data_IF_439096555256
#
_entry.id   IF_439096555256
#
_cell.length_a   1.000
_cell.length_b   1.000
_cell.length_c   1.000
_cell.angle_alpha   90.00
_cell.angle_beta   90.00
_cell.angle_gamma   90.00
#
_symmetry.space_group_name_H-M   'P 1'
#
loop_
_entity.id
_entity.type
_entity.pdbx_description
1 polymer ?
#
# COMPACT_ATOMS: atom_id res chain seq x y z
N UNK A 1 -26.96 -5.33 -9.52
CA UNK A 1 -26.32 -4.33 -9.68
C UNK A 1 -25.06 -3.77 -9.67
N UNK A 2 -24.32 -3.41 -11.10
CA UNK A 2 -23.19 -2.78 -10.37
C UNK A 2 -22.64 -1.38 -9.29
N UNK A 3 -21.66 -2.08 -8.31
CA UNK A 3 -21.10 -1.01 -7.41
C UNK A 3 -20.01 0.50 -8.49
N UNK A 4 -21.00 0.68 -8.79
CA UNK A 4 -20.21 2.07 -9.20
C UNK A 4 -19.57 2.78 -8.89
N UNK A 5 -17.85 3.05 -8.72
CA UNK A 5 -17.13 3.34 -7.60
C UNK A 5 -17.25 5.11 -7.86
N UNK A 6 -16.93 5.72 -6.85
CA UNK A 6 -16.80 6.85 -6.63
C UNK A 6 -15.50 7.40 -7.32
N UNK A 7 -16.10 8.88 -8.08
CA UNK A 7 -14.88 9.23 -8.29
C UNK A 7 -13.40 8.95 -8.07
N UNK A 8 -11.85 9.23 -9.07
CA UNK A 8 -10.73 9.31 -8.25
C UNK A 8 -10.57 10.78 -7.65
N UNK A 9 -11.38 11.74 -7.71
CA UNK A 9 -11.28 13.09 -7.54
C UNK A 9 -11.54 13.22 -6.16
N UNK A 10 -10.47 13.74 -4.93
CA UNK A 10 -11.24 13.94 -3.31
C UNK A 10 -10.67 12.29 -2.44
N UNK A 11 -10.06 11.29 -3.18
CA UNK A 11 -9.29 9.98 -3.20
C UNK A 11 -8.88 10.26 -1.73
N UNK A 12 -7.60 11.11 -1.92
CA UNK A 12 -7.03 11.24 -0.92
C UNK A 12 -7.35 12.12 0.37
N UNK A 13 -8.53 13.03 0.44
CA UNK A 13 -9.12 13.32 1.48
C UNK A 13 -10.37 12.24 2.31
N UNK A 14 -10.38 11.40 1.71
CA UNK A 14 -11.28 10.12 1.85
C UNK A 14 -10.54 9.30 2.94
N UNK A 15 -9.19 9.21 2.12
CA UNK A 15 -7.94 8.22 2.56
C UNK A 15 -7.77 9.24 3.93
N UNK A 16 -7.14 10.25 4.18
CA UNK A 16 -6.79 11.31 5.26
C UNK A 16 -8.01 10.89 6.24
N UNK A 17 -9.61 11.17 6.15
CA UNK A 17 -10.16 10.81 7.21
C UNK A 17 -10.38 9.78 7.18
N UNK A 18 -10.33 8.60 6.84
CA UNK A 18 -9.81 6.90 7.31
C UNK A 18 -8.80 6.91 8.22
N UNK A 19 -7.81 7.24 7.90
CA UNK A 19 -6.48 7.42 8.55
C UNK A 19 -6.39 8.59 10.05
N UNK A 20 -7.38 9.05 10.08
CA UNK A 20 -7.52 9.61 11.21
C UNK A 20 -8.10 9.28 12.50
N UNK A 21 -9.06 7.76 12.13
CA UNK A 21 -9.36 7.17 12.86
C UNK A 21 -8.54 6.16 13.04
N UNK A 22 -7.38 5.67 12.35
CA UNK A 22 -6.30 4.75 12.60
C UNK A 22 -5.20 5.21 14.13
N UNK A 23 -5.97 4.59 15.22
CA UNK A 23 -5.39 5.17 16.32
C UNK A 23 -3.88 3.98 16.32
N UNK A 24 -3.67 3.99 15.72
CA UNK A 24 -1.72 3.65 15.70
C UNK A 24 -1.27 3.76 17.20
N UNK A 25 -1.12 2.55 17.83
CA UNK A 25 -0.29 2.83 19.23
C UNK A 25 0.82 3.69 18.95
N UNK A 26 1.72 3.29 17.94
CA UNK A 26 3.17 3.70 17.73
C UNK A 26 3.33 5.78 17.94
N UNK A 27 2.50 5.59 16.85
CA UNK A 27 2.17 7.15 16.56
C UNK A 27 2.15 7.92 18.24
N UNK A 28 1.23 7.46 18.98
CA UNK A 28 1.15 8.06 20.42
C UNK A 28 1.62 7.54 21.27
N UNK A 29 2.73 6.58 21.35
CA UNK A 29 3.67 6.22 22.28
C UNK A 29 4.95 7.42 22.02
N UNK A 30 4.76 7.42 20.55
CA UNK A 30 6.48 8.45 20.20
C UNK A 30 6.05 9.36 20.52
N UNK A 31 5.00 9.93 19.97
CA UNK A 31 4.79 11.56 20.38
C UNK A 31 4.43 11.95 21.98
N UNK A 32 3.98 10.70 22.73
CA UNK A 32 4.06 11.23 24.10
C UNK A 32 5.70 11.12 24.82
N UNK A 33 6.51 10.56 23.85
CA UNK A 33 8.10 10.76 24.12
C UNK A 33 8.66 12.04 24.05
N UNK A 34 8.04 12.28 22.51
CA UNK A 34 9.00 13.67 22.68
C UNK A 34 7.95 14.68 22.76
N UNK A 35 7.39 14.37 23.56
CA UNK A 35 6.34 15.61 24.22
C UNK A 35 6.25 15.66 26.00
N UNK A 36 7.80 15.41 26.29
CA UNK A 36 8.20 15.14 27.56
C UNK A 36 9.13 16.65 28.31
N UNK A 37 8.95 17.13 29.16
CA UNK A 37 9.03 18.56 29.43
C UNK A 37 11.07 18.67 29.15
N UNK A 38 11.90 17.42 29.25
CA UNK A 38 13.04 16.79 28.51
C UNK A 38 13.30 15.75 27.88
N UNK A 39 13.74 16.36 27.28
CA UNK A 39 14.46 15.33 26.37
C UNK A 39 15.93 14.90 25.96
N UNK A 40 15.98 13.89 27.14
CA UNK A 40 17.65 13.50 27.51
C UNK A 40 17.81 11.81 26.86
N UNK A 41 18.86 11.13 27.05
CA UNK A 41 19.75 10.43 26.61
C UNK A 41 18.22 9.09 26.68
N UNK A 42 17.71 9.27 28.22
CA UNK A 42 16.87 7.81 27.87
C UNK A 42 15.75 8.03 27.10
N UNK A 43 15.14 9.52 26.88
CA UNK A 43 14.19 9.47 25.87
C UNK A 43 14.31 9.60 24.38
N UNK A 44 15.99 9.31 24.00
CA UNK A 44 16.22 8.96 22.80
C UNK A 44 16.38 7.54 22.72
N UNK A 45 16.97 6.53 23.66
CA UNK A 45 16.74 5.55 23.25
C UNK A 45 15.65 4.87 23.58
N UNK A 46 14.56 5.17 24.33
CA UNK A 46 12.95 4.75 24.15
C UNK A 46 12.31 5.31 22.66
N UNK A 47 12.81 6.51 21.96
CA UNK A 47 12.12 6.50 20.33
C UNK A 47 13.09 5.42 19.71
N UNK A 48 13.66 4.95 19.52
CA UNK A 48 14.77 4.13 19.10
C UNK A 48 14.33 3.19 19.06
N UNK A 49 14.08 2.71 19.96
CA UNK A 49 13.49 1.04 20.62
C UNK A 49 12.39 1.20 20.03
N UNK A 50 11.29 2.24 20.10
CA UNK A 50 9.81 1.82 19.36
C UNK A 50 9.91 2.05 17.92
N UNK A 51 10.82 2.87 17.64
CA UNK A 51 11.52 2.67 15.97
C UNK A 51 11.60 1.20 15.53
N UNK A 52 12.75 0.43 16.42
CA UNK A 52 13.01 -0.65 15.94
C UNK A 52 11.57 -1.58 16.09
N UNK A 53 10.77 -1.03 17.29
CA UNK A 53 9.39 -2.25 17.26
C UNK A 53 8.66 -1.86 16.03
N UNK A 54 8.92 -0.85 15.69
CA UNK A 54 8.04 -0.43 14.27
C UNK A 54 8.51 -1.10 12.92
N UNK A 55 9.41 -2.20 12.98
CA UNK A 55 9.92 -2.61 11.82
C UNK A 55 10.66 -1.77 10.55
N UNK A 56 11.27 -0.41 11.30
CA UNK A 56 11.73 0.59 10.57
C UNK A 56 12.88 0.09 10.04
N UNK A 57 14.12 -0.42 10.48
CA UNK A 57 15.04 -1.15 10.77
C UNK A 57 16.07 -0.33 11.31
N UNK A 58 17.36 -0.67 11.50
CA UNK A 58 18.46 -0.37 12.45
C UNK A 58 19.09 0.77 11.81
N UNK A 59 19.45 0.81 10.17
CA UNK A 59 20.17 1.91 9.79
C UNK A 59 18.92 2.90 9.63
N UNK A 60 18.55 3.20 8.87
CA UNK A 60 17.41 4.06 9.06
C UNK A 60 16.84 4.80 10.57
N UNK A 61 16.71 3.83 11.38
CA UNK A 61 16.37 3.95 13.05
C UNK A 61 17.48 5.28 13.46
N UNK A 62 18.67 4.46 13.37
CA UNK A 62 19.88 5.27 13.83
C UNK A 62 20.13 6.90 12.97
N UNK A 63 19.82 7.19 11.67
CA UNK A 63 19.90 7.88 11.06
C UNK A 63 18.75 8.78 11.13
N UNK A 64 17.59 8.30 11.34
CA UNK A 64 16.04 9.12 12.16
C UNK A 64 16.59 10.08 13.63
N UNK A 65 17.30 9.22 14.57
CA UNK A 65 17.44 9.70 15.96
C UNK A 65 18.36 10.29 16.01
N UNK A 66 19.32 10.66 14.75
CA UNK A 66 21.00 11.25 14.67
C UNK A 66 20.68 12.82 14.21
N UNK A 67 19.90 12.63 13.36
CA UNK A 67 19.16 14.25 12.70
C UNK A 67 17.84 14.90 13.50
N UNK A 68 16.83 13.75 14.18
CA UNK A 68 16.37 14.92 15.29
C UNK A 68 16.97 15.16 16.12
N UNK A 69 17.99 14.19 16.70
CA UNK A 69 19.20 14.72 17.87
C UNK A 69 20.09 16.22 17.27
N UNK A 70 20.37 16.14 16.37
CA UNK A 70 20.99 17.64 15.62
C UNK A 70 20.06 18.52 15.73
N UNK A 71 18.96 18.66 14.92
CA UNK A 71 17.64 19.74 14.54
C UNK A 71 17.36 20.39 16.21
N UNK A 72 16.75 19.21 17.14
CA UNK A 72 16.52 19.68 18.21
C UNK A 72 17.71 20.61 19.39
N UNK A 73 18.83 19.86 18.72
CA UNK A 73 19.59 20.61 19.79
C UNK A 73 20.17 22.25 18.80
N UNK A 74 20.28 22.18 17.25
CA UNK A 74 20.73 23.45 16.86
C UNK A 74 19.31 24.17 17.19
N UNK A 75 18.17 23.91 16.38
CA UNK A 75 16.75 24.63 16.79
C UNK A 75 16.69 25.44 18.75
N UNK A 76 17.40 24.59 19.63
CA UNK A 76 16.96 24.69 21.05
C UNK A 76 16.00 24.86 21.01
N UNK A 77 15.13 23.72 20.69
CA UNK A 77 13.22 23.95 20.98
C UNK A 77 12.96 22.73 21.75
N UNK A 78 12.50 22.66 22.89
CA UNK A 78 11.74 21.97 23.52
C UNK A 78 10.25 21.67 23.39
N UNK A 79 9.29 22.24 22.37
CA UNK A 79 8.18 22.76 21.60
C UNK A 79 7.58 21.22 21.32
N UNK A 80 6.77 20.60 21.59
CA UNK A 80 6.72 19.37 21.48
C UNK A 80 6.14 19.03 19.68
N UNK A 81 5.19 20.51 19.50
CA UNK A 81 4.04 20.88 17.94
C UNK A 81 5.77 20.49 17.16
N UNK A 82 6.79 21.15 17.16
CA UNK A 82 8.71 21.58 16.64
C UNK A 82 9.16 20.50 16.47
N UNK A 83 9.07 19.29 17.59
CA UNK A 83 9.24 18.16 17.43
C UNK A 83 8.79 17.21 16.60
N UNK A 84 7.30 17.13 16.86
CA UNK A 84 7.05 16.40 15.95
C UNK A 84 6.72 16.62 14.05
N UNK A 85 6.93 18.13 14.18
CA UNK A 85 6.97 18.66 13.07
C UNK A 85 8.66 18.23 12.27
N UNK A 86 9.64 18.48 13.08
CA UNK A 86 10.89 17.93 12.36
C UNK A 86 10.80 16.59 12.22
N UNK A 87 10.33 15.56 13.16
CA UNK A 87 10.16 13.87 13.30
C UNK A 87 9.27 13.57 11.40
N UNK A 88 8.15 14.43 11.22
CA UNK A 88 7.60 14.03 10.12
C UNK A 88 8.33 14.58 9.09
N UNK A 89 9.44 15.58 8.92
CA UNK A 89 10.18 15.85 8.03
C UNK A 89 10.83 15.01 7.81
N UNK A 90 12.14 14.53 8.82
CA UNK A 90 12.84 13.39 8.49
C UNK A 90 11.99 12.19 8.33
N UNK A 91 10.96 11.60 8.95
CA UNK A 91 10.21 10.51 8.21
C UNK A 91 10.17 10.74 6.93
N UNK A 92 9.68 12.10 6.24
CA UNK A 92 9.28 11.84 5.01
C UNK A 92 10.14 11.73 4.01
N UNK A 93 11.80 12.25 4.55
CA UNK A 93 12.88 12.21 3.54
C UNK A 93 13.28 10.59 3.83
N UNK A 94 13.29 9.64 4.31
CA UNK A 94 13.25 8.09 4.34
C UNK A 94 12.87 8.10 3.50
N UNK A 95 11.12 7.90 3.42
CA UNK A 95 10.42 7.43 2.40
C UNK A 95 10.46 7.91 0.68
N UNK A 96 11.64 8.87 0.42
CA UNK A 96 12.59 9.61 -0.43
C UNK A 96 10.44 9.84 -1.44
N UNK A 97 10.66 11.41 -1.18
CA UNK A 97 9.09 11.13 -2.06
C UNK A 97 9.59 11.16 -3.44
N UNK A 98 10.75 11.82 -3.70
CA UNK A 98 11.74 12.01 -5.15
C UNK A 98 11.27 10.76 -5.95
N UNK A 99 10.79 9.68 -5.10
CA UNK A 99 10.68 8.60 -6.25
C UNK A 99 9.41 8.17 -7.07
N UNK A 100 9.74 7.86 -8.35
CA UNK A 100 8.34 7.20 -9.15
C UNK A 100 8.07 6.04 -8.65
N UNK A 101 6.55 6.35 -8.14
CA UNK A 101 5.46 5.33 -7.17
C UNK A 101 4.54 5.03 -7.89
N UNK A 102 4.61 5.47 -9.19
CA UNK A 102 3.59 5.42 -10.41
C UNK A 102 3.37 3.48 -11.11
N UNK A 103 2.33 3.39 -10.08
CA UNK A 103 2.05 1.72 -10.76
C UNK A 103 1.58 2.06 -12.82
N UNK A 104 2.47 1.09 -12.97
CA UNK A 104 2.51 1.18 -13.99
C UNK A 104 1.53 0.43 -14.87
N UNK A 105 0.38 0.58 -15.20
CA UNK A 105 -0.47 0.20 -15.62
C UNK A 105 -0.96 -0.09 -17.08
N UNK A 106 0.06 0.53 -18.03
CA UNK A 106 -0.18 1.15 -19.18
C UNK A 106 0.91 -0.02 -19.79
N UNK A 107 0.44 -0.84 -21.14
CA UNK A 107 1.51 -2.27 -21.91
C UNK A 107 2.09 -1.06 -23.34
N UNK A 108 2.39 -1.64 -24.01
CA UNK A 108 3.15 -1.59 -24.73
C UNK A 108 2.91 -2.36 -25.65
N UNK A 109 2.76 -1.94 -27.52
CA UNK A 109 2.76 -2.93 -28.79
C UNK A 109 1.22 -3.56 -28.57
N UNK A 110 0.24 -2.96 -28.26
CA UNK A 110 -0.81 -3.94 -28.04
C UNK A 110 -0.82 -4.65 -27.23
N UNK A 111 -0.22 -4.86 -26.32
CA UNK A 111 -0.10 -5.71 -24.80
C UNK A 111 -0.81 -4.84 -23.86
N UNK A 112 -1.37 -5.69 -22.68
CA UNK A 112 -2.00 -5.41 -21.32
C UNK A 112 -0.85 -4.65 -20.67
N UNK A 113 -1.11 -3.88 -19.90
CA UNK A 113 -0.24 -3.71 -18.18
C UNK A 113 -0.17 -5.13 -17.59
N UNK A 114 0.62 -5.23 -16.97
CA UNK A 114 0.84 -6.99 -16.11
C UNK A 114 0.98 -5.97 -14.95
N UNK A 115 0.08 -6.44 -13.82
CA UNK A 115 0.72 -6.56 -12.72
C UNK A 115 0.07 -7.37 -11.73
N UNK A 116 1.29 -7.57 -11.17
CA UNK A 116 1.36 -9.01 -10.32
C UNK A 116 1.21 -8.96 -8.76
N UNK A 117 0.65 -9.52 -8.13
CA UNK A 117 0.26 -8.96 -6.58
C UNK A 117 0.66 -10.64 -5.79
N UNK A 118 1.78 -10.06 -5.09
CA UNK A 118 2.48 -11.08 -4.33
C UNK A 118 2.22 -10.73 -2.68
N UNK A 119 2.34 -12.26 -1.89
CA UNK A 119 2.60 -12.30 -0.90
C UNK A 119 2.14 -13.18 0.05
N UNK A 120 1.75 -13.69 1.41
CA UNK A 120 1.67 -14.95 2.22
C UNK A 120 0.60 -14.84 1.83
N UNK A 121 -0.28 -15.78 2.68
CA UNK A 121 -1.64 -16.19 3.17
C UNK A 121 -1.94 -15.38 4.08
N UNK A 122 -2.99 -14.92 4.06
CA UNK A 122 -3.60 -14.02 4.69
C UNK A 122 -3.82 -12.14 4.65
N UNK A 123 -2.09 -11.90 4.38
CA UNK A 123 -1.67 -10.49 4.23
C UNK A 123 -3.07 -9.54 3.32
N UNK A 124 -4.12 -9.99 2.36
CA UNK A 124 -4.76 -8.99 1.72
C UNK A 124 -4.60 -9.33 0.24
N UNK A 125 -4.33 -9.78 -0.29
CA UNK A 125 -3.71 -9.92 -1.85
C UNK A 125 -4.75 -9.89 -2.68
N UNK A 126 -5.84 -10.56 -2.15
CA UNK A 126 -7.30 -10.63 -2.90
C UNK A 126 -8.30 -9.76 -2.97
N UNK A 127 -8.75 -8.79 -1.46
CA UNK A 127 -9.28 -7.69 -1.17
C UNK A 127 -8.12 -6.42 -1.74
N UNK A 128 -6.89 -6.19 -2.17
CA UNK A 128 -6.15 -5.57 -2.58
C UNK A 128 -6.36 -5.18 -4.17
N UNK A 129 -6.49 -6.62 -4.69
CA UNK A 129 -6.87 -6.35 -6.25
C UNK A 129 -8.02 -5.98 -5.96
N UNK A 130 -8.83 -6.45 -5.61
CA UNK A 130 -10.47 -5.95 -5.55
C UNK A 130 -10.61 -4.46 -5.32
N UNK A 131 -9.92 -3.74 -4.62
CA UNK A 131 -9.49 -2.31 -4.56
C UNK A 131 -8.86 -1.92 -5.43
N UNK A 132 -7.92 -1.90 -6.04
CA UNK A 132 -7.00 -1.41 -7.20
C UNK A 132 -7.94 -1.39 -8.38
N UNK A 133 -8.55 -2.99 -8.36
CA UNK A 133 -9.91 -2.87 -9.55
C UNK A 133 -10.54 -2.13 -10.07
N UNK A 134 -11.07 -1.85 -8.94
CA UNK A 134 -12.14 -0.51 -8.28
C UNK A 134 -11.85 0.70 -8.83
N UNK A 135 -10.73 1.12 -8.52
CA UNK A 135 -10.03 2.45 -8.34
C UNK A 135 -9.28 2.68 -10.00
N UNK A 136 -8.98 2.22 -10.85
CA UNK A 136 -8.81 1.51 -12.25
C UNK A 136 -10.03 1.69 -13.09
N UNK A 137 -11.47 0.95 -12.57
CA UNK A 137 -12.60 1.14 -13.38
C UNK A 137 -12.72 2.82 -13.14
N UNK A 138 -13.06 3.13 -12.05
CA UNK A 138 -13.24 4.89 -11.76
C UNK A 138 -12.65 5.63 -12.49
N UNK A 139 -11.39 5.20 -13.18
CA UNK A 139 -10.55 6.01 -13.35
C UNK A 139 -10.37 5.86 -15.18
N UNK A 140 -11.46 4.95 -15.95
CA UNK A 140 -12.03 5.02 -16.66
C UNK A 140 -11.21 3.62 -17.49
N UNK A 141 -10.38 2.86 -16.60
CA UNK A 141 -9.22 1.97 -17.27
C UNK A 141 -10.03 0.11 -17.53
N UNK A 142 -9.78 -0.72 -18.85
CA UNK A 142 -10.28 -1.67 -19.04
C UNK A 142 -9.56 -2.63 -18.30
N UNK A 143 -10.20 -3.42 -17.97
CA UNK A 143 -9.69 -4.75 -16.92
C UNK A 143 -9.94 -6.16 -17.06
N UNK A 144 -9.12 -7.01 -16.86
CA UNK A 144 -8.97 -8.21 -16.51
C UNK A 144 -8.40 -8.61 -15.49
N UNK A 145 -9.20 -9.66 -14.81
CA UNK A 145 -8.37 -10.26 -13.20
C UNK A 145 -7.99 -11.46 -13.72
N UNK A 146 -6.88 -12.11 -13.20
CA UNK A 146 -6.28 -13.30 -13.04
C UNK A 146 -6.40 -13.67 -12.30
N UNK A 147 -7.31 -15.56 -11.32
CA UNK A 147 -7.35 -15.61 -9.92
C UNK A 147 -6.03 -16.94 -10.14
N UNK A 148 -4.94 -16.72 -9.79
CA UNK A 148 -3.79 -17.36 -9.65
C UNK A 148 -3.83 -18.20 -8.69
N UNK A 149 -4.53 -18.01 -7.73
CA UNK A 149 -4.78 -18.55 -6.12
C UNK A 149 -5.27 -19.71 -6.41
N UNK A 150 -4.60 -20.59 -7.16
CA UNK A 150 -4.96 -22.24 -7.52
C UNK A 150 -5.48 -23.11 -6.21
N UNK A 151 -4.44 -22.54 -5.28
CA UNK A 151 -4.48 -23.55 -4.25
C UNK A 151 -6.12 -23.47 -3.35
N UNK A 152 -6.50 -22.41 -3.04
CA UNK A 152 -7.55 -22.21 -2.69
C UNK A 152 -9.02 -21.53 -2.95
N UNK A 153 -9.61 -22.53 -3.71
CA UNK A 153 -10.89 -22.42 -3.86
C UNK A 153 -11.51 -20.68 -3.81
N UNK A 154 -11.63 -20.84 -2.59
CA UNK A 154 -12.22 -19.72 -1.98
C UNK A 154 -11.73 -18.36 -2.18
N UNK A 155 -10.39 -18.36 -2.53
CA UNK A 155 -9.64 -16.84 -2.90
C UNK A 155 -10.22 -16.62 -4.39
N UNK A 156 -10.14 -18.03 -5.09
CA UNK A 156 -10.73 -17.36 -6.01
C UNK A 156 -12.09 -16.88 -6.48
N UNK A 157 -13.00 -17.49 -5.87
CA UNK A 157 -14.88 -16.84 -5.92
C UNK A 157 -14.67 -15.49 -5.09
N UNK A 158 -13.80 -15.57 -4.48
CA UNK A 158 -13.65 -14.03 -4.08
C UNK A 158 -13.33 -12.94 -4.77
N UNK A 159 -12.78 -13.21 -5.26
CA UNK A 159 -11.87 -12.48 -6.48
C UNK A 159 -13.00 -12.10 -7.85
N UNK A 160 -13.13 -13.46 -8.22
CA UNK A 160 -14.69 -13.03 -8.71
C UNK A 160 -15.89 -12.43 -8.38
N UNK A 161 -15.84 -12.59 -7.25
CA UNK A 161 -17.17 -12.02 -6.88
C UNK A 161 -16.39 -10.12 -6.66
N UNK A 162 -15.31 -9.76 -6.36
CA UNK A 162 -14.96 -8.31 -6.61
C UNK A 162 -15.06 -7.67 -8.05
N UNK A 163 -14.83 -8.76 -8.46
CA UNK A 163 -14.52 -8.49 -10.40
C UNK A 163 -16.14 -7.90 -11.02
N UNK A 164 -16.97 -8.90 -10.53
CA UNK A 164 -18.21 -8.92 -11.05
C UNK A 164 -19.20 -7.40 -10.18
N UNK A 165 -18.49 -7.17 -9.47
CA UNK A 165 -18.93 -5.76 -8.75
C UNK A 165 -18.89 -4.81 -9.32
N UNK A 166 -17.73 -4.66 -10.38
CA UNK A 166 -17.35 -3.42 -10.78
C UNK A 166 -17.44 -3.50 -11.87
N UNK A 167 -18.15 -4.81 -12.50
CA UNK A 167 -17.86 -5.26 -13.92
C UNK A 167 -16.75 -5.69 -14.70
N UNK A 168 -15.73 -6.29 -14.09
CA UNK A 168 -14.41 -6.96 -14.66
C UNK A 168 -14.36 -8.36 -14.55
N UNK A 169 -14.52 -8.69 -15.86
CA UNK A 169 -14.12 -10.52 -15.79
C UNK A 169 -12.29 -11.09 -15.09
N UNK A 170 -12.84 -12.33 -14.37
CA UNK A 170 -12.15 -12.97 -13.87
C UNK A 170 -11.89 -14.00 -14.68
N UNK A 171 -10.32 -14.73 -15.15
CA UNK A 171 -9.97 -15.44 -15.32
C UNK A 171 -9.97 -16.47 -14.62
N UNK A 172 -9.94 -17.68 -14.67
CA UNK A 172 -9.58 -18.58 -13.32
C UNK A 172 -9.28 -20.39 -14.13
N UNK A 173 -8.88 -20.84 -13.13
CA UNK A 173 -9.06 -22.19 -13.83
C UNK A 173 -10.44 -22.71 -13.02
N UNK A 174 -10.94 -24.03 -13.35
CA UNK A 174 -12.39 -24.86 -13.30
C UNK A 174 -11.10 -26.15 -12.10
N UNK A 175 -10.15 -26.72 -12.44
CA UNK A 175 -9.43 -27.22 -11.83
C UNK A 175 -8.74 -26.86 -11.05
N UNK A 176 -9.16 -27.51 -9.91
CA UNK A 176 -8.22 -27.31 -8.39
C UNK A 176 -6.71 -27.90 -8.27
N UNK A 177 -5.57 -27.29 -7.80
CA UNK A 177 -4.73 -27.45 -7.75
C UNK A 177 -3.50 -26.87 -9.26
N UNK A 178 -4.48 -26.15 -9.72
CA UNK A 178 -4.28 -26.14 -11.70
C UNK A 178 -2.70 -25.39 -11.08
N UNK A 179 -1.89 -24.88 -12.37
CA UNK A 179 -1.07 -24.31 -12.25
C UNK A 179 -0.93 -23.16 -12.06
N UNK A 180 -0.21 -22.11 -10.97
CA UNK A 180 -0.85 -20.64 -10.87
C UNK A 180 -0.08 -20.01 -12.19
N UNK A 181 1.48 -20.25 -12.48
CA UNK A 181 1.53 -19.65 -13.88
C UNK A 181 0.79 -19.83 -15.22
N UNK A 182 0.08 -20.93 -15.38
CA UNK A 182 -0.83 -21.25 -16.18
C UNK A 182 -1.75 -20.12 -16.13
N UNK A 183 -2.76 -19.90 -14.71
CA UNK A 183 -3.91 -19.20 -15.33
C UNK A 183 -3.46 -17.53 -15.54
N UNK A 184 -1.86 -17.26 -14.52
CA UNK A 184 -1.41 -15.76 -14.59
C UNK A 184 -1.35 -16.10 -16.61
N UNK A 185 -0.71 -16.48 -17.31
CA UNK A 185 -0.66 -17.11 -18.88
C UNK A 185 -2.13 -16.56 -19.57
N UNK A 186 -2.69 -17.39 -19.24
CA UNK A 186 -4.44 -17.49 -19.87
C UNK A 186 -4.46 -16.10 -19.21
N UNK A 187 -5.01 -15.72 -18.24
CA UNK A 187 -5.28 -13.95 -17.95
C UNK A 187 -4.54 -13.14 -19.00
N UNK A 188 -3.20 -13.35 -18.90
CA UNK A 188 -2.45 -12.50 -20.02
C UNK A 188 -3.06 -12.58 -21.27
N UNK A 189 -2.87 -13.95 -21.96
CA UNK A 189 -4.06 -13.36 -23.30
C UNK A 189 -4.39 -13.34 -23.52
N UNK A 190 -5.78 -13.61 -22.36
CA UNK A 190 -7.42 -13.23 -22.60
C UNK A 190 -7.30 -11.73 -22.66
N UNK A 191 -6.23 -11.09 -21.82
CA UNK A 191 -6.67 -9.58 -21.83
C UNK A 191 -5.72 -8.87 -23.24
N UNK A 192 -4.73 -9.62 -23.94
CA UNK A 192 -4.04 -9.10 -24.65
C UNK A 192 -5.42 -9.34 -26.04
N UNK A 193 -6.43 -10.11 -26.00
CA UNK A 193 -7.51 -10.80 -26.97
C UNK A 193 -8.23 -9.64 -26.82
N UNK A 194 -8.76 -9.61 -25.74
CA UNK A 194 -9.89 -8.47 -25.49
C UNK A 194 -9.50 -7.25 -26.01
N UNK A 195 -8.33 -7.05 -25.71
CA UNK A 195 -7.19 -5.20 -25.81
C UNK A 195 -7.94 -4.24 -24.51
N UNK A 196 -7.77 -5.06 -23.33
CA UNK A 196 -7.92 -4.39 -21.58
C UNK A 196 -6.57 -3.27 -21.85
N UNK A 197 -6.58 -2.79 -20.77
CA UNK A 197 -5.39 -1.76 -20.79
C UNK A 197 -4.42 -2.44 -19.43
N UNK A 198 -5.28 -2.97 -18.81
CA UNK A 198 -4.47 -4.05 -17.67
C UNK A 198 -4.74 -5.18 -17.08
N UNK A 199 -4.22 -6.13 -16.99
CA UNK A 199 -4.38 -7.41 -16.54
C UNK A 199 -3.92 -6.87 -14.63
N UNK A 200 -4.75 -7.54 -13.72
CA UNK A 200 -4.42 -7.63 -12.47
C UNK A 200 -4.68 -9.17 -12.18
N UNK A 201 -3.33 -9.97 -11.53
CA UNK A 201 -3.03 -11.27 -11.23
C UNK A 201 -2.66 -11.26 -9.92
#
# INVERSE_FOLDING_TARGET
ELDMPDPSAGRLVRLRARLARSNNMLGKGLLALLSRDRIDQDVWDEVEETLLLADLGSEPTTRLVEALQQRVRVEGTSNPAAVKKMLREELVKIVRPDMDRELKTAGSDGNPGVVLVVGVNGVGKTTTVGKIARVMVADGQTLLLGAADTFRAAASEQLTTWGDRVGVKTVRSEKEGADPASVAFDAVKAGKEQGVDTVLV
#
